data_IF_798513990502
#
_entry.id   IF_798513990502
#
_cell.length_a   1.000
_cell.length_b   1.000
_cell.length_c   1.000
_cell.angle_alpha   90.00
_cell.angle_beta   90.00
_cell.angle_gamma   90.00
#
_symmetry.space_group_name_H-M   'P 1'
#
loop_
_entity.id
_entity.type
_entity.pdbx_description
1 polymer ?
#
# COMPACT_ATOMS: atom_id res chain seq x y z
N UNK A 1 -17.88 8.99 2.19
CA UNK A 1 -16.50 7.67 1.97
C UNK A 1 -15.42 8.71 1.52
N UNK A 2 -14.45 8.84 2.72
CA UNK A 2 -12.97 9.51 1.83
C UNK A 2 -12.40 9.45 1.29
N UNK A 3 -11.87 9.26 0.17
CA UNK A 3 -11.03 9.41 -0.94
C UNK A 3 -9.66 9.83 -0.43
N UNK A 4 -8.82 8.71 -0.24
CA UNK A 4 -7.51 9.55 0.47
C UNK A 4 -6.60 8.81 -0.65
N UNK A 5 -6.28 10.10 -1.95
CA UNK A 5 -5.28 9.79 -3.06
C UNK A 5 -4.08 10.05 -2.26
N UNK A 6 -3.05 9.13 -2.94
CA UNK A 6 -1.69 9.01 -2.50
C UNK A 6 -0.80 9.80 -3.62
N UNK A 7 -0.36 11.23 -3.63
CA UNK A 7 0.24 11.20 -4.79
C UNK A 7 1.67 9.88 -5.14
N UNK A 8 1.37 9.51 -6.20
CA UNK A 8 2.57 9.06 -6.69
C UNK A 8 3.78 9.76 -6.97
N UNK A 9 4.60 9.52 -6.80
CA UNK A 9 5.86 9.84 -7.08
C UNK A 9 7.42 8.75 -7.79
N UNK A 10 7.64 9.29 -9.10
CA UNK A 10 8.57 8.62 -9.84
C UNK A 10 9.88 8.01 -8.74
N UNK A 11 9.17 7.69 -7.40
CA UNK A 11 11.11 7.43 -6.66
C UNK A 11 9.70 6.53 -5.51
N UNK A 12 10.78 6.01 -4.71
CA UNK A 12 10.37 4.82 -3.69
C UNK A 12 9.84 6.02 -2.98
N UNK A 13 8.61 5.69 -2.24
CA UNK A 13 7.94 6.33 -0.97
C UNK A 13 8.00 5.82 -0.11
N UNK A 14 7.81 6.22 1.35
CA UNK A 14 7.49 6.01 2.89
C UNK A 14 6.68 7.01 3.40
N UNK A 15 5.04 6.58 3.24
CA UNK A 15 4.24 7.56 4.03
C UNK A 15 3.87 6.90 5.75
N UNK A 16 3.47 7.95 6.67
CA UNK A 16 2.33 7.48 7.60
C UNK A 16 1.37 8.32 7.07
N UNK A 17 -0.33 7.45 7.15
CA UNK A 17 -1.34 7.41 6.84
C UNK A 17 -2.21 6.52 8.19
N UNK A 18 -3.28 7.55 8.51
CA UNK A 18 -4.33 7.30 9.52
C UNK A 18 -5.78 7.15 9.23
N UNK A 19 -5.54 5.27 8.65
CA UNK A 19 -7.09 5.52 8.07
C UNK A 19 -7.49 4.68 9.42
N UNK A 20 -8.93 5.22 9.41
CA UNK A 20 -9.88 5.26 10.61
C UNK A 20 -8.80 5.89 12.32
N UNK A 21 -9.06 4.64 12.77
CA UNK A 21 -8.47 5.01 13.64
C UNK A 21 -7.02 4.38 14.11
N UNK A 22 -6.72 3.49 13.18
CA UNK A 22 -5.27 2.52 13.02
C UNK A 22 -4.44 3.52 12.20
N UNK A 23 -2.98 3.68 13.10
CA UNK A 23 -1.59 4.11 11.90
C UNK A 23 -1.16 3.34 11.28
N UNK A 24 -0.84 3.31 10.02
CA UNK A 24 0.02 2.57 9.18
C UNK A 24 0.99 3.10 8.76
N UNK A 25 2.10 2.71 8.27
CA UNK A 25 3.16 2.91 7.76
C UNK A 25 2.96 2.18 6.70
N UNK A 26 2.77 2.68 5.08
CA UNK A 26 2.79 2.66 3.60
C UNK A 26 4.34 2.95 3.17
N UNK A 27 4.71 1.80 2.31
CA UNK A 27 6.35 1.97 1.73
C UNK A 27 5.56 1.28 0.18
N UNK A 28 5.96 2.34 -0.61
CA UNK A 28 5.59 2.20 -2.05
C UNK A 28 7.36 2.04 -2.93
N UNK A 29 7.42 0.87 -3.62
CA UNK A 29 8.69 0.04 -3.69
C UNK A 29 8.57 -0.30 -4.92
N UNK A 30 9.22 0.97 -6.02
CA UNK A 30 9.59 0.52 -7.48
C UNK A 30 10.92 -0.69 -7.74
N UNK A 31 10.24 -1.54 -8.34
CA UNK A 31 10.94 -3.13 -8.31
C UNK A 31 10.56 -3.51 -10.30
N UNK A 32 10.74 -3.26 -11.17
CA UNK A 32 10.37 -3.23 -12.38
C UNK A 32 8.71 -2.78 -12.51
N UNK A 33 8.66 -2.71 -11.25
CA UNK A 33 6.97 -2.69 -11.68
C UNK A 33 7.05 -1.89 -10.21
N UNK A 34 5.81 -1.58 -9.66
CA UNK A 34 5.32 -0.82 -8.38
C UNK A 34 4.82 -1.84 -7.43
N UNK A 35 5.05 -2.07 -6.16
CA UNK A 35 4.91 -3.00 -4.93
C UNK A 35 4.53 -1.77 -3.84
N UNK A 36 3.01 -2.61 -3.08
CA UNK A 36 3.09 -1.93 -1.52
C UNK A 36 3.51 -2.35 -0.74
N UNK A 37 4.42 -2.27 0.07
CA UNK A 37 4.26 -2.96 1.95
C UNK A 37 3.45 -2.31 2.37
N UNK A 38 3.06 -2.74 3.38
CA UNK A 38 2.04 -2.02 4.42
C UNK A 38 2.41 -2.87 5.90
N UNK A 39 3.10 -1.76 6.67
CA UNK A 39 3.50 -2.09 8.37
C UNK A 39 2.40 -1.10 9.25
N UNK A 40 2.68 -1.77 10.04
CA UNK A 40 1.63 -1.21 11.62
C UNK A 40 2.81 0.02 11.88
N UNK A 41 2.02 0.63 12.70
CA UNK A 41 3.00 2.27 13.14
C UNK A 41 4.19 1.58 14.35
N UNK A 42 4.45 0.62 14.37
CA UNK A 42 5.42 -0.22 15.13
C UNK A 42 6.27 -0.75 14.48
N UNK A 43 6.26 -0.64 12.75
CA UNK A 43 7.23 -1.15 11.76
C UNK A 43 7.11 -2.96 11.74
N UNK A 44 5.63 -3.26 12.48
CA UNK A 44 5.62 -4.77 12.09
C UNK A 44 4.98 -4.79 10.82
N UNK A 45 5.07 -5.70 9.89
CA UNK A 45 4.65 -6.35 8.52
C UNK A 45 3.59 -6.62 8.59
N UNK A 46 2.13 -5.62 8.38
CA UNK A 46 0.86 -6.71 7.57
C UNK A 46 1.34 -7.21 6.55
N UNK A 47 1.57 -6.76 5.59
CA UNK A 47 1.49 -7.31 4.29
C UNK A 47 3.16 -6.96 3.18
N UNK A 48 3.45 -7.32 2.53
CA UNK A 48 4.39 -7.09 1.92
C UNK A 48 4.55 -7.52 0.22
N UNK A 49 5.24 -6.75 -0.29
CA UNK A 49 5.28 -7.50 -2.03
C UNK A 49 3.90 -7.19 -2.43
N UNK A 50 2.65 -6.54 -2.56
CA UNK A 50 1.80 -6.81 -2.66
C UNK A 50 1.64 -5.36 -4.41
N UNK A 51 1.33 -6.30 -5.55
CA UNK A 51 1.74 -6.20 -6.94
C UNK A 51 0.88 -4.90 -7.38
N UNK A 52 0.71 -3.58 -7.15
CA UNK A 52 0.52 -2.70 -7.55
C UNK A 52 0.14 -3.00 -9.39
N UNK A 53 -1.41 -3.58 -9.68
CA UNK A 53 -1.24 -3.31 -11.11
C UNK A 53 -3.10 -2.42 -11.49
N UNK A 54 -2.79 -1.75 -12.56
CA UNK A 54 -3.52 -1.08 -12.74
C UNK A 54 -4.96 -1.81 -13.39
N UNK A 55 -6.47 -1.55 -12.87
CA UNK A 55 -7.90 -1.58 -13.36
C UNK A 55 -7.57 -3.47 -12.40
N UNK A 56 -7.17 -3.76 -11.55
CA UNK A 56 -7.44 -4.94 -10.58
C UNK A 56 -7.50 -4.55 -9.24
N UNK A 57 -8.75 -5.22 -8.67
CA UNK A 57 -9.07 -5.04 -7.29
C UNK A 57 -7.99 -6.43 -6.48
N UNK A 58 -7.37 -6.18 -5.81
CA UNK A 58 -6.11 -6.61 -4.87
C UNK A 58 -6.34 -7.26 -4.24
N UNK A 59 -7.88 -7.05 -3.19
CA UNK A 59 -8.38 -7.69 -2.43
C UNK A 59 -9.80 -8.02 -2.80
N UNK A 60 -10.02 -8.51 -4.14
CA UNK A 60 -10.97 -9.31 -4.52
C UNK A 60 -10.36 -10.74 -4.11
N UNK A 61 -11.65 -11.37 -3.57
CA UNK A 61 -11.51 -12.73 -3.19
C UNK A 61 -10.99 -13.85 -4.05
N UNK A 62 -9.62 -14.41 -4.10
CA UNK A 62 -9.34 -16.10 -5.05
C UNK A 62 -10.71 -16.47 -5.62
N UNK A 63 -11.37 -16.60 -6.53
CA UNK A 63 -12.52 -17.23 -7.24
C UNK A 63 -11.70 -18.10 -7.62
N UNK A 64 -11.25 -19.41 -7.44
CA UNK A 64 -10.80 -20.71 -7.78
C UNK A 64 -12.34 -21.30 -8.50
#
# INVERSE_FOLDING_TARGET
MALYEIPLLDRNQKFFIKLNKVNYQLKLVYLKRWYLDIYQANAEPIARSIPLVSGIDILSPIVI
#
